data_IF_086599963970
#
_entry.id   IF_086599963970
#
_cell.length_a   1.000
_cell.length_b   1.000
_cell.length_c   1.000
_cell.angle_alpha   90.00
_cell.angle_beta   90.00
_cell.angle_gamma   90.00
#
_symmetry.space_group_name_H-M   'P 1'
#
loop_
_entity.id
_entity.type
_entity.pdbx_description
1 polymer ?
#
# COMPACT_ATOMS: atom_id res chain seq x y z
N UNK A 1 48.79 -11.16 31.35
CA UNK A 1 47.86 -9.76 31.66
C UNK A 1 46.27 -10.40 31.19
N UNK A 2 45.67 -10.85 31.77
CA UNK A 2 44.13 -11.37 31.64
C UNK A 2 43.27 -10.17 30.51
N UNK A 3 42.89 -10.40 29.33
CA UNK A 3 41.69 -9.48 28.92
C UNK A 3 40.56 -9.96 28.82
N UNK A 4 39.69 -8.99 30.47
CA UNK A 4 38.37 -9.43 30.98
C UNK A 4 37.16 -9.03 29.74
N UNK A 5 37.07 -9.85 28.66
CA UNK A 5 35.57 -9.07 27.66
C UNK A 5 34.71 -9.01 29.02
N UNK A 6 34.18 -7.59 28.42
CA UNK A 6 32.82 -6.95 29.33
C UNK A 6 31.61 -7.92 28.68
N UNK A 7 30.93 -8.63 29.30
CA UNK A 7 29.47 -8.92 28.77
C UNK A 7 28.85 -7.75 28.11
N UNK A 8 28.58 -8.29 26.75
CA UNK A 8 27.61 -7.36 26.04
C UNK A 8 26.17 -7.18 26.71
N UNK A 9 25.47 -6.39 27.36
CA UNK A 9 24.65 -5.91 28.09
C UNK A 9 23.25 -6.17 27.55
N UNK A 10 22.81 -6.96 26.96
CA UNK A 10 21.34 -7.88 26.93
C UNK A 10 20.65 -6.66 26.37
N UNK A 11 20.18 -6.56 25.14
CA UNK A 11 19.23 -5.79 24.73
C UNK A 11 18.21 -5.77 24.83
N UNK A 12 17.65 -5.37 26.20
CA UNK A 12 16.04 -5.27 26.32
C UNK A 12 14.81 -4.94 25.54
N UNK A 13 14.38 -6.18 24.85
CA UNK A 13 13.68 -5.99 23.66
C UNK A 13 12.63 -4.76 24.38
N UNK A 14 12.74 -3.99 23.46
CA UNK A 14 11.76 -2.38 23.82
C UNK A 14 10.67 -2.69 24.10
N UNK A 15 10.19 -2.78 25.89
CA UNK A 15 8.79 -3.24 26.18
C UNK A 15 8.08 -1.98 25.45
N UNK A 16 6.76 -2.57 25.33
CA UNK A 16 6.07 -1.83 24.48
C UNK A 16 5.33 -0.67 25.29
N UNK A 17 5.56 -0.25 26.01
CA UNK A 17 5.32 1.13 26.97
C UNK A 17 6.23 1.83 26.58
N UNK A 18 7.39 1.67 26.06
CA UNK A 18 8.64 2.55 25.50
C UNK A 18 8.22 2.87 23.51
N UNK A 19 7.61 2.05 23.17
CA UNK A 19 7.36 2.09 22.28
C UNK A 19 6.50 2.78 21.61
N UNK A 20 4.87 2.89 23.08
CA UNK A 20 3.79 3.73 23.30
C UNK A 20 4.59 5.16 23.31
N UNK A 21 5.40 5.40 24.51
CA UNK A 21 6.57 6.76 24.20
C UNK A 21 7.21 7.03 23.21
N UNK A 22 7.68 6.25 22.69
CA UNK A 22 8.15 6.69 20.97
C UNK A 22 7.25 7.53 19.90
N UNK A 23 6.05 6.84 19.97
CA UNK A 23 4.53 7.39 19.66
C UNK A 23 4.39 8.79 19.57
N UNK A 24 4.80 9.48 20.80
CA UNK A 24 4.77 10.80 21.63
C UNK A 24 5.87 11.92 20.47
N UNK A 25 6.56 11.38 19.90
CA UNK A 25 7.44 12.20 18.96
C UNK A 25 6.61 12.21 17.61
N UNK A 26 6.06 11.41 17.11
CA UNK A 26 4.99 11.36 16.03
C UNK A 26 5.09 12.46 15.53
N UNK A 27 3.67 13.45 16.53
CA UNK A 27 3.14 14.98 16.15
C UNK A 27 3.98 15.92 15.80
N UNK A 28 5.07 15.85 16.43
CA UNK A 28 6.67 16.89 16.34
C UNK A 28 7.00 16.45 15.17
N UNK A 29 7.43 15.30 14.27
CA UNK A 29 7.70 14.71 13.15
C UNK A 29 6.75 15.23 12.05
N UNK A 30 5.51 15.04 12.05
CA UNK A 30 4.71 15.59 11.23
C UNK A 30 4.65 17.11 10.87
N UNK A 31 4.90 17.94 12.31
CA UNK A 31 5.29 19.26 11.71
C UNK A 31 6.37 19.92 11.83
N UNK A 32 7.06 19.03 11.39
CA UNK A 32 8.87 19.07 10.30
C UNK A 32 8.39 18.95 8.57
N UNK A 33 7.90 17.90 8.56
CA UNK A 33 7.60 17.39 7.37
C UNK A 33 6.26 18.94 6.72
N UNK A 34 5.53 18.94 7.51
CA UNK A 34 4.42 20.31 7.01
C UNK A 34 5.70 21.48 6.89
N UNK A 35 6.50 21.80 7.19
CA UNK A 35 7.28 22.69 7.08
C UNK A 35 7.81 22.62 5.38
N UNK A 36 8.78 21.10 5.32
CA UNK A 36 9.38 21.57 4.38
C UNK A 36 8.93 20.69 2.85
N UNK A 37 7.43 20.40 3.12
CA UNK A 37 6.93 19.65 1.74
C UNK A 37 5.19 18.94 1.82
N UNK A 38 4.86 20.75 2.54
CA UNK A 38 3.16 19.76 2.50
C UNK A 38 2.33 19.07 1.08
N UNK A 39 2.94 19.28 -0.10
CA UNK A 39 2.13 18.31 -1.33
C UNK A 39 2.73 17.10 -1.27
N UNK A 40 4.44 16.97 -0.88
CA UNK A 40 4.44 15.16 -0.90
C UNK A 40 4.18 14.63 0.45
N UNK A 41 3.91 14.79 1.78
CA UNK A 41 2.74 14.35 2.42
C UNK A 41 1.34 14.42 2.38
N UNK A 42 0.97 14.86 1.97
CA UNK A 42 -0.79 14.94 0.86
C UNK A 42 -0.58 14.05 -0.65
N UNK A 43 0.57 13.97 -1.13
CA UNK A 43 0.14 12.74 -1.86
C UNK A 43 0.65 11.64 -1.79
N UNK A 44 1.80 11.55 -0.63
CA UNK A 44 1.58 10.22 0.01
C UNK A 44 0.49 9.77 0.74
N UNK A 45 -0.03 10.30 1.45
CA UNK A 45 -1.41 10.30 1.94
C UNK A 45 -2.48 9.58 1.40
N UNK A 46 -2.52 10.41 0.01
CA UNK A 46 -3.99 10.12 -1.22
C UNK A 46 -3.22 9.25 -1.57
N UNK A 47 -1.78 8.64 -2.48
CA UNK A 47 -1.78 7.24 -2.69
C UNK A 47 -2.29 6.40 -2.20
N UNK A 48 -1.54 6.67 -0.39
CA UNK A 48 -1.86 5.43 0.45
C UNK A 48 -3.25 5.08 0.44
N UNK A 49 -4.10 6.03 0.51
CA UNK A 49 -5.85 5.90 0.49
C UNK A 49 -5.67 5.41 -0.76
N UNK A 50 -6.13 5.53 -2.01
CA UNK A 50 -5.79 5.00 -2.91
C UNK A 50 -5.49 3.51 -2.99
N UNK A 51 -4.61 3.30 -2.90
CA UNK A 51 -3.44 1.78 -2.47
C UNK A 51 -4.98 0.84 -1.65
N UNK A 52 -5.05 1.46 -0.32
CA UNK A 52 -5.82 0.57 0.05
C UNK A 52 -7.34 0.32 -0.66
N UNK A 53 -7.67 1.19 -1.69
CA UNK A 53 -9.24 1.07 -1.99
C UNK A 53 -8.34 -0.10 -3.24
N UNK A 54 -7.51 -0.34 -4.13
CA UNK A 54 -6.93 -1.05 -4.80
C UNK A 54 -7.67 -2.58 -5.03
N UNK A 55 -7.33 -3.14 -3.35
CA UNK A 55 -7.66 -4.62 -3.39
C UNK A 55 -9.06 -4.78 -3.67
N UNK A 56 -9.97 -4.48 -2.72
CA UNK A 56 -11.30 -3.69 -2.85
C UNK A 56 -11.85 -3.69 -4.31
N UNK A 57 -11.28 -2.87 -5.00
CA UNK A 57 -11.66 -2.61 -6.25
C UNK A 57 -11.80 -3.66 -7.15
N UNK A 58 -10.27 -4.21 -6.99
CA UNK A 58 -10.36 -5.38 -8.09
C UNK A 58 -10.95 -6.25 -7.40
N UNK A 59 -11.34 -7.12 -6.25
CA UNK A 59 -12.49 -8.25 -6.10
C UNK A 59 -13.77 -8.12 -6.59
N UNK A 60 -14.34 -6.43 -6.47
CA UNK A 60 -15.67 -5.88 -7.37
C UNK A 60 -15.73 -6.18 -8.79
N UNK A 61 -14.15 -5.88 -9.68
CA UNK A 61 -14.46 -6.08 -10.99
C UNK A 61 -14.42 -7.60 -11.05
N UNK A 62 -13.20 -8.37 -10.37
CA UNK A 62 -13.25 -9.64 -10.34
C UNK A 62 -15.19 -10.24 -10.44
N UNK A 63 -15.30 -9.84 -9.36
CA UNK A 63 -16.65 -10.32 -9.16
C UNK A 63 -17.68 -10.30 -10.53
N UNK A 64 -17.67 -8.99 -11.22
CA UNK A 64 -18.45 -8.30 -12.12
C UNK A 64 -18.29 -9.24 -13.76
N UNK A 65 -16.50 -9.50 -13.89
CA UNK A 65 -16.91 -10.72 -14.91
C UNK A 65 -17.28 -11.86 -14.62
N UNK A 66 -17.37 -12.59 -13.23
CA UNK A 66 -17.42 -13.60 -12.67
C UNK A 66 -19.53 -13.76 -13.09
N UNK A 67 -20.11 -12.50 -12.90
CA UNK A 67 -21.42 -12.53 -12.65
C UNK A 67 -22.02 -12.27 -14.28
N UNK A 68 -21.15 -12.04 -15.41
CA UNK A 68 -21.28 -11.31 -16.85
C UNK A 68 -20.98 -12.93 -17.38
N UNK A 69 -20.07 -13.48 -17.39
CA UNK A 69 -19.43 -15.25 -17.59
C UNK A 69 -21.06 -16.22 -17.21
N UNK A 70 -21.73 -16.12 -15.95
CA UNK A 70 -22.65 -16.94 -15.59
C UNK A 70 -23.72 -16.19 -16.37
N UNK A 71 -24.47 -14.87 -16.74
CA UNK A 71 -25.36 -14.78 -17.73
C UNK A 71 -25.06 -15.09 -18.85
N UNK A 72 -24.09 -15.04 -19.95
CA UNK A 72 -23.77 -15.57 -20.83
C UNK A 72 -23.50 -17.26 -20.99
N UNK A 73 -22.98 -17.53 -19.73
CA UNK A 73 -23.04 -19.32 -20.43
C UNK A 73 -24.75 -19.44 -20.33
N UNK A 74 -25.79 -19.29 -19.87
CA UNK A 74 -26.83 -19.46 -19.57
C UNK A 74 -27.88 -18.76 -20.53
N UNK A 75 -27.44 -18.48 -21.67
CA UNK A 75 -27.93 -17.94 -22.93
C UNK A 75 -27.54 -18.63 -23.77
N UNK A 76 -28.52 -18.75 -25.68
CA UNK A 76 -28.10 -19.23 -26.28
C UNK A 76 -27.29 -18.19 -27.28
N UNK A 77 -27.53 -16.80 -27.63
CA UNK A 77 -26.59 -16.13 -28.31
C UNK A 77 -25.96 -15.16 -27.49
N UNK A 78 -24.73 -15.88 -27.42
CA UNK A 78 -23.56 -15.45 -26.66
C UNK A 78 -22.86 -14.18 -27.07
N UNK A 79 -23.05 -13.22 -26.19
CA UNK A 79 -22.16 -11.57 -26.51
C UNK A 79 -20.97 -10.89 -25.64
N UNK A 80 -19.82 -11.24 -26.00
CA UNK A 80 -18.66 -11.29 -25.31
C UNK A 80 -17.56 -9.74 -24.87
N UNK A 81 -18.06 -8.86 -25.78
CA UNK A 81 -17.56 -7.59 -26.23
C UNK A 81 -18.21 -6.92 -24.76
N UNK A 82 -18.72 -7.28 -23.47
CA UNK A 82 -18.74 -7.09 -22.05
C UNK A 82 -17.96 -7.21 -21.61
N UNK A 83 -17.96 -8.69 -21.23
CA UNK A 83 -16.69 -9.49 -20.61
C UNK A 83 -15.27 -9.11 -20.75
N UNK A 84 -14.77 -8.61 -22.51
CA UNK A 84 -13.92 -7.96 -23.12
C UNK A 84 -13.20 -6.62 -22.29
N UNK A 85 -14.69 -6.01 -22.40
CA UNK A 85 -14.34 -4.72 -21.72
C UNK A 85 -14.27 -4.53 -20.18
N UNK A 86 -14.74 -5.47 -19.23
CA UNK A 86 -14.48 -5.92 -17.94
C UNK A 86 -13.12 -6.18 -17.59
N UNK A 87 -12.53 -7.18 -18.63
CA UNK A 87 -11.02 -7.81 -18.52
C UNK A 87 -10.38 -6.80 -18.27
N UNK A 88 -10.50 -5.40 -19.76
CA UNK A 88 -9.11 -4.99 -19.79
C UNK A 88 -9.33 -3.38 -18.68
N UNK A 89 -10.43 -3.35 -18.24
CA UNK A 89 -10.08 -2.46 -16.70
C UNK A 89 -9.59 -3.44 -15.61
N UNK A 90 -10.18 -4.72 -15.39
CA UNK A 90 -9.54 -4.96 -14.35
C UNK A 90 -7.70 -5.21 -14.66
N UNK A 91 -6.94 -5.56 -16.08
CA UNK A 91 -5.66 -5.08 -16.58
C UNK A 91 -5.30 -3.60 -16.31
N UNK A 92 -6.39 -2.60 -16.59
CA UNK A 92 -5.63 -1.68 -16.32
C UNK A 92 -5.47 -1.37 -14.80
N UNK A 93 -6.41 -1.60 -14.11
CA UNK A 93 -6.71 -1.76 -12.67
C UNK A 93 -5.37 -2.52 -11.61
N UNK A 94 -4.88 -3.32 -12.77
CA UNK A 94 -3.47 -4.29 -11.84
C UNK A 94 -2.49 -3.63 -12.33
N UNK A 95 -2.28 -3.12 -13.50
CA UNK A 95 -1.05 -1.98 -13.82
C UNK A 95 -0.91 -0.58 -13.07
N UNK A 96 -1.99 -0.37 -12.89
CA UNK A 96 -2.13 0.78 -12.26
C UNK A 96 -1.48 0.73 -10.87
N UNK A 97 -1.92 -0.44 -10.17
CA UNK A 97 -1.49 -1.04 -8.70
C UNK A 97 -0.31 -1.03 -8.51
N UNK A 98 0.24 -1.78 -9.73
CA UNK A 98 1.82 -1.75 -9.51
C UNK A 98 2.83 -0.49 -9.82
N UNK A 99 2.22 -0.11 -10.76
CA UNK A 99 2.70 1.35 -10.82
C UNK A 99 2.94 2.26 -9.59
N UNK A 100 1.56 2.19 -8.87
CA UNK A 100 1.44 3.14 -7.67
C UNK A 100 2.59 2.66 -6.50
N UNK A 101 2.38 1.45 -6.23
CA UNK A 101 3.13 0.31 -5.65
C UNK A 101 4.82 0.73 -5.92
N UNK A 102 4.88 0.75 -6.82
CA UNK A 102 6.34 1.36 -7.37
C UNK A 102 6.98 2.53 -6.97
N UNK A 103 6.02 3.70 -7.55
CA UNK A 103 6.08 4.81 -7.15
C UNK A 103 6.35 5.16 -5.87
N UNK A 104 5.14 4.49 -5.01
CA UNK A 104 5.38 5.04 -3.56
C UNK A 104 6.79 4.04 -3.03
N UNK A 105 7.65 3.40 -3.37
CA UNK A 105 8.88 2.81 -3.05
C UNK A 105 9.58 3.42 -3.24
N UNK A 106 9.70 4.19 -4.55
CA UNK A 106 10.46 4.71 -5.06
C UNK A 106 10.80 6.34 -3.93
N UNK A 107 9.65 7.01 -3.83
CA UNK A 107 9.23 8.34 -2.44
C UNK A 107 9.95 7.63 -1.60
N UNK A 108 9.70 6.31 -0.83
CA UNK A 108 9.87 6.04 0.50
C UNK A 108 11.65 6.06 0.06
N UNK A 109 11.96 5.27 -1.00
CA UNK A 109 14.05 5.56 -1.01
C UNK A 109 14.58 6.82 -0.74
N UNK A 110 13.54 7.61 -1.62
CA UNK A 110 14.24 8.91 -1.67
C UNK A 110 14.30 9.66 -0.48
N UNK A 111 13.37 9.28 0.49
CA UNK A 111 13.20 10.41 2.06
C UNK A 111 13.92 9.44 3.07
N UNK A 112 14.38 8.07 2.32
CA UNK A 112 15.26 6.67 3.43
C UNK A 112 16.59 7.24 3.50
N UNK A 113 17.09 7.95 2.62
CA UNK A 113 18.49 8.25 1.95
C UNK A 113 18.69 9.40 2.23
#
# INVERSE_FOLDING_TARGET
MLHRTRPIKDQEKPSFLESARALKYLPRFFGMIWRTSRPLFLANLMSRLVKSALPVTMLWVAKLIIDEVILQSQTESKEFSHIYLLLAIEFALALLSDLLSRAISLFDGLLGD
#
